data_IF_771421703124
#
_entry.id   IF_771421703124
#
_cell.length_a   1.000
_cell.length_b   1.000
_cell.length_c   1.000
_cell.angle_alpha   90.00
_cell.angle_beta   90.00
_cell.angle_gamma   90.00
#
_symmetry.space_group_name_H-M   'P 1'
#
loop_
_entity.id
_entity.type
_entity.pdbx_description
1 polymer ?
#
# COMPACT_ATOMS: atom_id res chain seq x y z
N UNK A 1 5.38 -17.66 -19.85
CA UNK A 1 4.16 -17.18 -21.11
C UNK A 1 3.24 -16.51 -20.71
N UNK A 2 2.86 -15.12 -21.09
CA UNK A 2 2.38 -14.09 -20.52
C UNK A 2 1.19 -14.40 -21.38
N UNK A 3 -0.29 -14.79 -20.67
CA UNK A 3 -0.99 -15.18 -21.01
C UNK A 3 -2.06 -13.77 -21.90
N UNK A 4 -2.44 -13.89 -23.36
CA UNK A 4 -2.44 -12.81 -23.86
C UNK A 4 -3.73 -11.89 -23.08
N UNK A 5 -3.73 -10.66 -22.86
CA UNK A 5 -4.87 -9.98 -22.32
C UNK A 5 -4.83 -8.45 -22.79
N UNK A 6 -6.33 -8.97 -23.85
CA UNK A 6 -6.43 -7.89 -25.20
C UNK A 6 -7.21 -6.97 -24.14
N UNK A 7 -6.86 -5.39 -24.74
CA UNK A 7 -7.09 -4.58 -24.48
C UNK A 7 -8.68 -4.14 -24.08
N UNK A 8 -8.79 -3.57 -22.47
CA UNK A 8 -10.02 -3.23 -22.34
C UNK A 8 -10.19 -2.41 -21.75
N UNK A 9 -11.18 -0.83 -22.66
CA UNK A 9 -10.67 0.51 -21.88
C UNK A 9 -11.58 0.37 -20.04
N UNK A 10 -12.67 -0.12 -20.23
CA UNK A 10 -13.47 -0.48 -19.02
C UNK A 10 -12.34 -0.86 -17.88
N UNK A 11 -11.44 -2.09 -18.10
CA UNK A 11 -10.48 -2.17 -17.16
C UNK A 11 -9.45 -1.31 -16.20
N UNK A 12 -9.04 -0.02 -17.15
CA UNK A 12 -8.45 1.25 -16.29
C UNK A 12 -9.59 1.54 -15.07
N UNK A 13 -10.66 1.30 -14.89
CA UNK A 13 -11.78 2.14 -13.73
C UNK A 13 -10.90 1.29 -12.68
N UNK A 14 -10.98 0.14 -12.73
CA UNK A 14 -10.45 -0.71 -11.51
C UNK A 14 -9.19 0.01 -10.68
N UNK A 15 -8.24 -0.09 -11.53
CA UNK A 15 -6.97 0.84 -11.44
C UNK A 15 -7.41 2.31 -10.41
N UNK A 16 -7.88 2.83 -11.35
CA UNK A 16 -8.61 4.43 -10.99
C UNK A 16 -9.26 5.04 -9.61
N UNK A 17 -10.20 3.71 -9.11
CA UNK A 17 -10.69 3.83 -7.66
C UNK A 17 -9.37 2.96 -7.06
N UNK A 18 -8.66 1.93 -7.51
CA UNK A 18 -6.99 1.57 -6.71
C UNK A 18 -7.08 3.14 -5.89
N UNK A 19 -6.25 3.79 -6.80
CA UNK A 19 -5.98 5.10 -6.69
C UNK A 19 -6.61 5.85 -5.61
N UNK A 20 -7.48 6.15 -5.76
CA UNK A 20 -8.74 7.45 -5.26
C UNK A 20 -9.07 6.52 -4.08
N UNK A 21 -8.73 5.45 -3.56
CA UNK A 21 -9.03 4.66 -2.34
C UNK A 21 -7.31 4.48 -1.31
N UNK A 22 -6.50 4.60 -2.20
CA UNK A 22 -5.02 4.97 -1.63
C UNK A 22 -5.18 6.65 -1.47
N UNK A 23 -5.26 7.24 -2.38
CA UNK A 23 -5.87 9.05 -1.35
C UNK A 23 -6.77 9.24 -0.52
N UNK A 24 -7.91 8.62 -0.49
CA UNK A 24 -8.38 8.72 0.97
C UNK A 24 -8.04 8.04 1.87
N UNK A 25 -7.51 6.96 2.12
CA UNK A 25 -7.06 6.34 3.25
C UNK A 25 -5.66 7.72 3.63
N UNK A 26 -4.88 8.24 2.94
CA UNK A 26 -4.02 9.24 3.66
C UNK A 26 -4.35 10.53 3.41
N UNK A 27 -5.44 10.67 2.61
CA UNK A 27 -6.11 12.35 2.57
C UNK A 27 -7.56 12.45 2.59
N UNK A 28 -7.52 13.33 3.82
CA UNK A 28 -9.54 13.40 3.64
C UNK A 28 -9.90 14.75 2.15
N UNK A 29 -10.73 13.90 1.51
CA UNK A 29 -11.16 14.63 0.31
C UNK A 29 -11.99 16.04 0.48
N UNK A 30 -12.29 16.00 1.77
CA UNK A 30 -13.37 17.50 1.99
C UNK A 30 -12.97 18.52 2.13
N UNK A 31 -11.81 18.15 3.70
CA UNK A 31 -11.13 19.11 3.65
C UNK A 31 -9.81 19.56 3.33
N UNK A 32 -9.01 18.49 2.40
CA UNK A 32 -7.56 18.03 2.01
C UNK A 32 -6.69 18.27 3.34
N UNK A 33 -6.92 17.51 4.75
CA UNK A 33 -6.25 17.71 5.56
C UNK A 33 -5.51 16.13 5.15
N UNK A 34 -4.41 15.84 6.53
CA UNK A 34 -3.76 14.48 6.51
C UNK A 34 -5.18 13.33 7.47
N UNK A 35 -5.34 12.11 6.64
CA UNK A 35 -6.18 11.20 8.02
C UNK A 35 -4.87 10.68 8.63
N UNK A 36 -3.63 11.12 8.69
CA UNK A 36 -2.70 10.45 9.04
C UNK A 36 -2.27 10.66 10.91
N UNK A 37 -2.25 9.71 11.54
CA UNK A 37 -1.62 10.29 13.33
C UNK A 37 -0.31 9.34 13.53
N UNK A 38 -0.48 9.64 14.36
CA UNK A 38 1.22 9.08 14.79
C UNK A 38 0.67 7.97 15.63
N UNK A 39 -0.27 8.08 16.53
CA UNK A 39 -0.94 6.53 17.29
C UNK A 39 -0.44 5.38 16.55
N UNK A 40 -0.04 4.64 17.21
CA UNK A 40 0.51 3.25 16.80
C UNK A 40 -0.76 2.69 16.03
N UNK A 41 0.03 1.42 15.04
CA UNK A 41 -1.68 0.60 14.77
C UNK A 41 -1.37 -0.43 15.44
N UNK A 42 -2.92 -0.95 15.27
CA UNK A 42 -3.12 -2.62 16.02
C UNK A 42 -2.18 -3.30 15.34
N UNK A 43 -2.22 -4.75 16.22
CA UNK A 43 -1.51 -5.82 15.68
C UNK A 43 -2.04 -6.63 14.26
N UNK A 44 -2.75 -6.52 14.02
CA UNK A 44 -3.85 -6.88 13.15
C UNK A 44 -3.06 -6.26 12.26
N UNK A 45 -3.44 -4.82 11.89
CA UNK A 45 -2.37 -3.90 11.22
C UNK A 45 -1.39 -3.95 10.53
N UNK A 46 -0.18 -4.27 11.94
CA UNK A 46 0.61 -4.26 11.72
C UNK A 46 1.56 -5.67 11.01
N UNK A 47 0.75 -6.83 11.68
CA UNK A 47 0.92 -7.62 10.75
C UNK A 47 0.55 -7.98 9.09
N UNK A 48 -0.39 -7.46 8.84
CA UNK A 48 -0.92 -7.17 7.62
C UNK A 48 -0.06 -6.54 6.84
N UNK A 49 0.71 -5.44 6.99
CA UNK A 49 1.67 -4.55 6.66
C UNK A 49 2.96 -5.01 6.07
N UNK A 50 3.41 -5.88 7.42
CA UNK A 50 4.55 -6.58 7.25
C UNK A 50 4.58 -8.40 5.98
N UNK A 51 3.30 -8.36 5.97
CA UNK A 51 2.91 -9.39 5.39
C UNK A 51 2.93 -9.06 3.72
N UNK A 52 1.92 -7.72 3.45
CA UNK A 52 2.16 -6.86 2.15
C UNK A 52 3.36 -6.46 1.56
N UNK A 53 4.36 -6.41 2.75
CA UNK A 53 5.60 -5.66 2.42
C UNK A 53 6.76 -6.80 1.45
N UNK A 54 6.42 -8.18 2.22
CA UNK A 54 7.18 -9.15 2.43
C UNK A 54 6.35 -9.68 0.70
N UNK A 55 5.10 -9.81 0.42
CA UNK A 55 4.56 -10.20 -0.78
C UNK A 55 4.91 -9.79 -1.57
N UNK A 56 4.74 -7.90 -1.69
CA UNK A 56 5.17 -6.85 -2.99
C UNK A 56 6.47 -7.06 -2.88
N UNK A 57 7.48 -7.25 -2.27
CA UNK A 57 8.99 -7.23 -2.63
C UNK A 57 9.71 -8.65 -3.10
N UNK A 58 8.95 -9.78 -2.66
CA UNK A 58 9.21 -10.90 -3.66
C UNK A 58 8.29 -10.87 -5.14
N UNK A 59 7.00 -10.30 -5.11
CA UNK A 59 6.36 -10.26 -6.62
C UNK A 59 7.06 -9.23 -7.34
N UNK A 60 7.50 -8.28 -7.15
CA UNK A 60 8.54 -7.16 -7.96
C UNK A 60 9.70 -8.13 -8.23
N UNK A 61 10.48 -8.75 -7.79
CA UNK A 61 11.70 -9.59 -7.77
C UNK A 61 11.37 -10.53 -8.94
N UNK A 62 10.10 -11.61 -8.79
CA UNK A 62 9.34 -12.25 -9.47
C UNK A 62 8.80 -11.70 -10.98
N UNK A 63 8.61 -10.10 -11.13
CA UNK A 63 7.79 -9.56 -12.26
C UNK A 63 6.63 -9.67 -12.06
N UNK A 64 6.01 -10.25 -10.71
CA UNK A 64 4.36 -10.22 -10.90
C UNK A 64 3.62 -9.20 -10.16
N UNK A 65 3.16 -7.79 -11.23
CA UNK A 65 3.01 -6.65 -10.35
C UNK A 65 1.79 -6.64 -10.15
N UNK A 66 1.01 -7.54 -10.89
CA UNK A 66 -0.40 -7.64 -10.89
C UNK A 66 -1.02 -8.34 -9.57
N UNK A 67 0.17 -9.27 -9.07
CA UNK A 67 -0.22 -10.13 -7.50
C UNK A 67 0.21 -8.73 -6.53
N UNK A 68 1.30 -8.19 -7.00
CA UNK A 68 1.88 -6.96 -6.05
C UNK A 68 1.24 -6.21 -5.97
N UNK A 69 -0.03 -5.29 -6.78
CA UNK A 69 -1.22 -4.38 -6.97
C UNK A 69 -2.30 -5.01 -5.69
N UNK A 70 -2.03 -6.33 -6.09
CA UNK A 70 -3.25 -7.34 -5.39
C UNK A 70 -3.13 -6.84 -3.77
N UNK A 71 -2.05 -6.88 -3.75
CA UNK A 71 -1.66 -6.77 -1.87
C UNK A 71 -1.99 -5.82 -1.48
N UNK A 72 -1.28 -4.24 -2.26
CA UNK A 72 -1.78 -3.26 -2.16
C UNK A 72 -2.88 -2.74 -2.03
N UNK A 73 -4.24 -3.47 -2.58
CA UNK A 73 -5.29 -2.98 -2.64
C UNK A 73 -6.01 -3.58 -1.35
N UNK A 74 -5.55 -5.01 -1.01
CA UNK A 74 -5.97 -5.40 0.24
C UNK A 74 -4.82 -4.87 1.28
N UNK A 75 -4.13 -4.33 1.70
CA UNK A 75 -3.81 -3.62 2.53
C UNK A 75 -4.44 -2.46 2.46
N UNK A 76 -4.76 -1.80 1.48
CA UNK A 76 -5.78 -0.23 1.42
C UNK A 76 -7.12 -0.78 1.80
N UNK A 77 -7.51 -1.59 1.53
CA UNK A 77 -9.06 -2.16 2.12
C UNK A 77 -9.39 -2.31 3.49
N UNK A 78 -7.74 -2.77 4.35
CA UNK A 78 -7.76 -2.72 5.49
C UNK A 78 -7.44 -1.38 6.33
N UNK A 79 -6.69 -0.42 5.15
CA UNK A 79 -7.06 1.35 6.13
C UNK A 79 -8.31 2.08 6.22
N UNK A 80 -8.89 1.92 4.89
CA UNK A 80 -9.97 2.20 4.77
C UNK A 80 -11.66 1.68 5.48
N UNK A 81 -10.85 0.82 6.47
CA UNK A 81 -11.67 0.66 7.40
C UNK A 81 -11.68 1.85 9.47
N UNK A 82 -10.36 1.49 9.22
CA UNK A 82 -9.91 2.55 10.59
C UNK A 82 -10.16 4.32 10.14
N UNK A 83 -10.43 4.83 10.96
CA UNK A 83 -11.32 5.93 11.45
C UNK A 83 -9.64 6.70 10.98
N UNK A 84 -8.84 6.61 11.05
CA UNK A 84 -7.20 7.57 10.84
C UNK A 84 -6.25 6.54 10.74
N UNK A 85 -5.30 6.66 9.90
CA UNK A 85 -4.30 5.78 9.33
C UNK A 85 -3.11 6.00 9.90
N UNK A 86 -2.72 4.88 10.70
CA UNK A 86 -1.13 5.15 11.39
C UNK A 86 -0.45 5.34 10.39
N UNK A 87 0.71 6.28 10.88
CA UNK A 87 2.10 6.90 9.73
C UNK A 87 3.09 6.08 9.46
N UNK A 88 3.28 4.59 10.62
CA UNK A 88 3.93 3.35 10.34
C UNK A 88 3.03 2.76 9.33
N UNK A 89 1.54 2.60 8.81
CA UNK A 89 1.73 2.20 7.32
C UNK A 89 1.41 2.80 6.57
N UNK A 90 0.99 4.29 6.83
CA UNK A 90 0.95 5.23 5.40
C UNK A 90 2.10 5.28 4.89
N UNK A 91 3.19 5.47 5.39
CA UNK A 91 4.17 5.36 4.70
C UNK A 91 4.95 4.29 3.54
N UNK A 92 5.01 2.95 4.51
CA UNK A 92 5.44 2.07 3.73
C UNK A 92 4.39 1.73 2.46
N UNK A 93 2.83 2.25 2.77
CA UNK A 93 1.93 1.66 1.55
C UNK A 93 2.17 3.07 0.33
N UNK A 94 2.90 4.01 0.59
CA UNK A 94 3.21 5.16 -0.20
C UNK A 94 4.50 4.43 -1.07
N UNK A 95 5.91 3.95 -0.01
CA UNK A 95 6.78 3.96 -1.02
C UNK A 95 6.64 2.73 -1.65
N UNK A 96 5.52 1.43 -1.45
CA UNK A 96 5.31 0.59 -2.30
C UNK A 96 4.28 0.51 -3.39
N UNK A 97 3.99 1.94 -3.45
CA UNK A 97 2.66 2.22 -4.83
C UNK A 97 3.57 2.71 -5.30
N UNK A 98 4.98 3.36 -5.23
CA UNK A 98 6.14 4.39 -5.79
C UNK A 98 6.26 3.92 -7.40
N UNK A 99 6.65 2.37 -7.35
CA UNK A 99 6.99 1.87 -8.34
C UNK A 99 5.78 1.75 -9.67
N UNK A 100 4.58 1.75 -9.11
CA UNK A 100 3.30 1.94 -10.30
C UNK A 100 2.71 2.97 -10.66
N UNK A 101 2.78 3.98 -9.39
CA UNK A 101 1.94 5.43 -9.44
C UNK A 101 2.71 6.17 -8.69
N UNK A 102 4.24 6.79 -9.29
CA UNK A 102 5.31 7.62 -9.00
C UNK A 102 4.72 9.09 -8.51
N UNK A 103 3.56 9.37 -9.44
CA UNK A 103 4.01 10.37 -9.36
C UNK A 103 2.62 11.29 -8.27
N UNK A 104 1.26 10.08 -7.97
CA UNK A 104 0.27 9.98 -6.66
C UNK A 104 1.51 9.65 -5.43
N UNK A 105 2.33 8.86 -5.02
CA UNK A 105 3.16 8.71 -3.94
C UNK A 105 3.78 10.05 -3.85
N UNK A 106 4.49 10.41 -4.86
CA UNK A 106 5.41 11.54 -4.44
C UNK A 106 4.06 12.57 -3.80
N UNK A 107 3.14 13.11 -4.26
CA UNK A 107 2.23 13.76 -3.46
C UNK A 107 2.12 13.38 -2.55
N UNK A 108 1.67 11.94 -2.22
CA UNK A 108 1.74 11.96 -0.69
C UNK A 108 2.76 12.23 0.29
N UNK A 109 4.03 11.82 -0.57
CA UNK A 109 4.82 11.95 0.36
C UNK A 109 5.18 13.37 0.80
N UNK A 110 4.95 13.92 -0.30
CA UNK A 110 4.85 15.70 0.08
C UNK A 110 4.31 15.79 1.54
N UNK A 111 3.25 15.77 1.41
CA UNK A 111 1.92 15.71 1.92
C UNK A 111 2.35 15.21 3.61
N UNK A 112 2.99 14.24 3.41
CA UNK A 112 2.86 13.66 4.83
C UNK A 112 4.30 14.44 5.73
N UNK A 113 4.65 15.13 5.04
CA UNK A 113 6.04 16.09 5.42
C UNK A 113 7.36 16.11 4.84
N UNK A 114 7.47 15.35 3.98
CA UNK A 114 9.04 14.59 3.54
C UNK A 114 9.50 15.76 2.59
N UNK A 115 10.18 16.35 2.85
CA UNK A 115 10.66 17.35 1.70
C UNK A 115 12.09 16.69 0.56
N UNK A 116 12.12 15.60 0.48
CA UNK A 116 13.14 14.68 -0.43
C UNK A 116 12.37 14.06 -1.03
N UNK A 117 12.92 13.42 -2.68
CA UNK A 117 11.51 12.64 -3.12
C UNK A 117 11.64 11.44 -2.81
N UNK A 118 10.78 10.68 -2.33
CA UNK A 118 10.82 9.27 -2.37
C UNK A 118 11.45 8.08 -3.18
N UNK A 119 11.96 8.61 -4.48
CA UNK A 119 12.47 7.76 -5.35
C UNK A 119 14.18 7.78 -4.64
N UNK A 120 14.53 8.39 -3.45
CA UNK A 120 15.93 7.88 -2.57
C UNK A 120 15.61 7.46 -1.99
N UNK A 121 14.41 6.78 -0.99
CA UNK A 121 13.68 6.55 0.19
C UNK A 121 14.56 4.95 0.40
N UNK A 122 14.60 4.04 0.97
CA UNK A 122 14.80 2.67 1.04
C UNK A 122 13.48 2.27 0.89
N UNK A 123 13.06 0.99 0.16
CA UNK A 123 11.91 0.06 0.15
C UNK A 123 11.58 -0.54 1.14
N UNK A 124 10.57 -0.06 1.76
CA UNK A 124 10.31 -0.88 3.12
C UNK A 124 10.55 -2.96 2.97
N UNK A 125 11.15 -2.96 4.32
CA UNK A 125 11.55 -4.19 4.89
C UNK A 125 10.37 -5.02 6.06
N UNK A 126 10.32 -5.88 5.46
CA UNK A 126 9.26 -6.91 6.67
C UNK A 126 10.07 -7.34 7.97
N UNK A 127 9.37 -7.13 8.68
CA UNK A 127 9.75 -8.08 10.54
C UNK A 127 9.37 -9.12 10.49
N UNK A 128 10.53 -10.35 10.12
CA UNK A 128 10.33 -12.03 10.37
C UNK A 128 9.06 -11.99 11.55
N UNK A 129 9.74 -11.60 12.63
CA UNK A 129 8.67 -11.75 13.94
C UNK A 129 7.28 -11.61 13.36
N UNK A 130 7.27 -10.81 12.85
CA UNK A 130 5.69 -10.52 12.51
C UNK A 130 5.05 -11.09 11.40
N UNK A 131 5.52 -11.77 10.56
CA UNK A 131 5.70 -13.12 9.43
C UNK A 131 4.92 -14.30 10.00
N UNK A 132 5.28 -14.75 11.09
CA UNK A 132 5.02 -15.97 11.79
C UNK A 132 3.51 -15.68 12.82
N UNK A 133 2.53 -16.59 11.72
CA UNK A 133 1.31 -16.93 12.09
C UNK A 133 0.75 -17.60 13.26
N UNK A 134 0.26 -17.17 13.98
CA UNK A 134 -0.16 -16.93 15.50
C UNK A 134 -1.03 -18.62 15.25
N UNK A 135 -1.79 -19.02 14.56
CA UNK A 135 -2.83 -19.62 14.10
C UNK A 135 -3.20 -20.63 12.77
N UNK A 136 -2.66 -21.66 12.42
CA UNK A 136 -3.18 -22.49 11.43
C UNK A 136 -4.07 -22.91 11.60
N UNK A 137 -4.74 -22.16 10.15
CA UNK A 137 -6.07 -23.16 10.11
C UNK A 137 -6.19 -24.41 8.85
N UNK A 138 -6.37 -25.83 9.51
CA UNK A 138 -6.30 -26.82 8.37
C UNK A 138 -7.69 -26.92 8.21
N UNK A 139 -7.58 -27.17 6.92
CA UNK A 139 -9.40 -27.75 5.98
C UNK A 139 -9.71 -28.51 6.93
#
# INVERSE_FOLDING_TARGET
>A
LEVSRPWETRAVVGSYRFLQRVWRAVVDEETGALRVTDAPADEATRRLLHKVIDGVRGDMEGIRFNTAIAKLIELTNGLTRLPDTPREVAEPLVLMLAPFAPHVAEELWRRLGHEASLAYADFPTADPALLVATTVTYP
#
